data_IF_238960363197
#
_entry.id   IF_238960363197
#
_cell.length_a   1.000
_cell.length_b   1.000
_cell.length_c   1.000
_cell.angle_alpha   90.00
_cell.angle_beta   90.00
_cell.angle_gamma   90.00
#
_symmetry.space_group_name_H-M   'P 1'
#
loop_
_entity.id
_entity.type
_entity.pdbx_description
1 polymer ?
#
# COMPACT_ATOMS: atom_id res chain seq x y z
N UNK A 1 -16.75 9.80 -4.45
CA UNK A 1 -15.82 10.11 -3.32
C UNK A 1 -14.32 10.86 -4.19
N UNK A 2 -14.18 11.28 -3.84
CA UNK A 2 -12.70 12.03 -4.05
C UNK A 2 -11.67 11.64 -2.98
N UNK A 3 -11.22 10.38 -3.79
CA UNK A 3 -9.99 10.08 -2.81
C UNK A 3 -8.64 10.22 -3.30
N UNK A 4 -7.97 11.20 -2.19
CA UNK A 4 -6.34 11.41 -2.54
C UNK A 4 -5.51 9.91 -1.45
N UNK A 5 -4.40 9.51 -2.77
CA UNK A 5 -3.72 8.50 -2.12
C UNK A 5 -2.32 8.99 -2.00
N UNK A 6 -1.94 9.67 -0.58
CA UNK A 6 -0.92 9.91 -0.51
C UNK A 6 0.40 8.67 0.17
N UNK A 7 2.07 8.88 -0.68
CA UNK A 7 2.62 7.94 -0.30
C UNK A 7 3.50 7.86 -1.16
N UNK A 8 4.49 6.70 -0.74
CA UNK A 8 5.41 5.78 -1.90
C UNK A 8 5.12 5.52 -3.14
N UNK A 9 5.73 6.05 -4.35
CA UNK A 9 5.97 5.35 -5.64
C UNK A 9 7.61 5.12 -5.87
N UNK A 10 8.07 3.90 -6.17
CA UNK A 10 9.38 3.15 -6.24
C UNK A 10 8.98 2.25 -7.28
N UNK A 11 10.55 1.92 -7.56
CA UNK A 11 10.70 0.58 -8.81
C UNK A 11 11.77 -0.36 -8.05
N UNK A 12 11.18 -1.27 -8.23
CA UNK A 12 11.65 -2.66 -7.29
C UNK A 12 12.48 -3.39 -8.87
N UNK A 13 13.77 -3.53 -8.53
CA UNK A 13 14.86 -3.75 -9.18
C UNK A 13 15.75 -5.35 -8.77
N UNK A 14 14.95 -6.52 -8.90
CA UNK A 14 14.96 -7.64 -8.72
C UNK A 14 15.57 -8.52 -9.85
N UNK A 15 17.23 -9.06 -9.02
CA UNK A 15 18.04 -9.46 -9.78
C UNK A 15 18.48 -11.11 -9.06
N UNK A 16 18.95 -11.84 -10.05
CA UNK A 16 18.82 -13.23 -10.09
C UNK A 16 20.39 -13.47 -9.74
N UNK A 17 21.29 -14.28 -9.22
CA UNK A 17 22.60 -14.72 -9.45
C UNK A 17 22.48 -15.90 -8.98
N UNK A 18 23.21 -16.86 -10.33
CA UNK A 18 23.15 -18.30 -9.88
C UNK A 18 24.31 -18.88 -9.07
N UNK A 19 24.90 -18.27 -8.67
CA UNK A 19 26.11 -18.57 -7.70
C UNK A 19 25.49 -18.68 -6.38
N UNK A 20 26.40 -18.78 -5.48
CA UNK A 20 25.96 -18.50 -3.81
C UNK A 20 26.72 -17.73 -3.21
N UNK A 21 25.74 -16.51 -2.74
CA UNK A 21 27.16 -14.97 -1.98
C UNK A 21 28.16 -15.39 -0.88
N UNK A 22 28.11 -17.07 -0.68
CA UNK A 22 28.83 -17.26 0.22
C UNK A 22 30.67 -17.61 -0.42
N UNK A 23 30.63 -18.26 -1.70
CA UNK A 23 31.04 -18.53 -2.33
C UNK A 23 32.46 -17.12 -2.60
N UNK A 24 31.82 -16.06 -2.58
CA UNK A 24 32.69 -14.83 -2.87
C UNK A 24 33.17 -14.17 -1.86
N UNK A 25 32.35 -14.81 -0.58
CA UNK A 25 32.88 -14.13 0.53
C UNK A 25 34.26 -14.81 1.19
N UNK A 26 35.22 -14.05 1.26
CA UNK A 26 36.81 -14.91 1.67
C UNK A 26 36.38 -14.97 3.31
N UNK A 27 36.92 -16.21 3.67
CA UNK A 27 36.76 -16.18 5.31
C UNK A 27 38.34 -15.32 5.59
N UNK A 28 38.06 -14.76 6.89
CA UNK A 28 38.53 -13.74 7.71
C UNK A 28 39.08 -12.66 6.89
N UNK A 29 38.77 -12.39 5.82
CA UNK A 29 38.70 -10.89 5.09
C UNK A 29 37.24 -9.91 5.38
N UNK A 30 36.27 -9.69 6.17
CA UNK A 30 35.43 -9.48 5.95
C UNK A 30 35.31 -7.89 6.51
N UNK A 31 36.41 -7.76 7.15
CA UNK A 31 36.41 -6.06 7.43
C UNK A 31 36.93 -5.65 5.93
N UNK A 32 37.07 -5.85 4.78
CA UNK A 32 37.34 -5.09 3.57
C UNK A 32 36.38 -6.06 2.51
N UNK A 33 34.97 -6.13 2.48
CA UNK A 33 34.28 -6.61 1.57
C UNK A 33 34.29 -5.52 0.29
N UNK A 34 34.75 -6.10 -0.75
CA UNK A 34 34.66 -5.42 -2.03
C UNK A 34 34.13 -6.87 -3.24
N UNK A 35 32.56 -6.84 -3.33
CA UNK A 35 32.03 -7.81 -4.04
C UNK A 35 31.32 -7.51 -5.37
N UNK A 36 31.51 -8.00 -6.48
CA UNK A 36 31.09 -7.79 -7.76
C UNK A 36 30.38 -8.87 -8.37
N UNK A 37 29.28 -9.14 -8.58
CA UNK A 37 28.56 -10.55 -9.03
C UNK A 37 27.76 -10.26 -10.21
N UNK A 38 27.98 -10.83 -11.46
CA UNK A 38 27.34 -11.19 -12.68
C UNK A 38 26.29 -11.52 -12.66
N UNK A 39 25.13 -10.94 -12.91
CA UNK A 39 23.60 -11.09 -12.51
C UNK A 39 22.85 -12.03 -14.18
N UNK A 40 22.38 -13.01 -13.87
CA UNK A 40 21.46 -13.77 -15.19
C UNK A 40 20.37 -12.86 -15.32
N UNK A 41 19.47 -12.73 -14.32
CA UNK A 41 18.27 -11.44 -14.89
C UNK A 41 18.29 -10.13 -14.23
N UNK A 42 17.57 -9.68 -14.79
CA UNK A 42 16.61 -8.19 -14.13
C UNK A 42 16.09 -7.90 -14.49
N UNK A 43 14.74 -8.07 -13.69
CA UNK A 43 13.74 -7.70 -13.57
C UNK A 43 13.33 -6.43 -12.95
N UNK A 44 12.75 -5.48 -13.43
CA UNK A 44 12.51 -4.34 -13.26
C UNK A 44 10.43 -4.07 -12.88
N UNK A 45 9.92 -3.92 -11.76
CA UNK A 45 8.79 -3.78 -11.35
C UNK A 45 8.34 -2.49 -10.98
N UNK A 46 6.76 -1.88 -11.23
CA UNK A 46 6.74 -1.00 -10.36
C UNK A 46 6.00 -1.38 -9.09
N UNK A 47 6.61 -0.53 -8.65
CA UNK A 47 6.05 -0.77 -6.67
C UNK A 47 5.85 0.40 -6.33
N UNK A 48 5.93 0.43 -4.28
CA UNK A 48 5.31 2.01 -4.19
C UNK A 48 3.88 1.47 -3.56
N UNK A 49 3.53 2.04 -1.51
CA UNK A 49 2.82 1.84 -1.76
C UNK A 49 1.41 2.41 -2.19
N UNK A 50 1.78 3.77 -2.32
CA UNK A 50 0.22 4.93 -2.86
C UNK A 50 0.04 4.65 -4.29
N UNK A 51 1.32 4.19 -4.96
CA UNK A 51 0.93 3.79 -6.39
C UNK A 51 0.27 2.26 -6.34
N UNK A 52 0.65 0.84 -5.62
CA UNK A 52 -0.40 0.20 -5.86
C UNK A 52 -1.43 0.46 -5.28
N UNK A 53 -1.94 1.33 -4.13
CA UNK A 53 -3.28 1.47 -3.74
C UNK A 53 -3.97 1.92 -5.02
N UNK A 54 -3.43 3.21 -5.73
CA UNK A 54 -3.97 4.03 -6.74
C UNK A 54 -4.46 3.07 -7.63
N UNK A 55 -3.50 1.96 -8.05
CA UNK A 55 -3.70 1.43 -9.24
C UNK A 55 -4.74 0.53 -9.49
N UNK A 56 -4.88 -0.18 -7.52
CA UNK A 56 -5.98 -0.98 -7.66
C UNK A 56 -7.35 -0.59 -7.49
N UNK A 57 -7.32 1.09 -7.23
CA UNK A 57 -8.37 1.24 -7.40
C UNK A 57 -8.35 2.18 -8.81
N UNK A 58 -7.64 2.23 -9.39
CA UNK A 58 -8.22 2.59 -11.09
C UNK A 58 -8.41 1.54 -11.92
N UNK A 59 -8.49 0.06 -11.42
CA UNK A 59 -8.63 -1.23 -12.22
C UNK A 59 -9.96 -1.03 -11.46
N UNK A 60 -10.51 -1.44 -11.01
CA UNK A 60 -11.96 -0.91 -10.39
C UNK A 60 -12.93 -0.14 -10.83
N UNK A 61 -11.97 0.96 -11.88
CA UNK A 61 -12.97 2.10 -12.03
C UNK A 61 -12.81 3.59 -11.63
N UNK A 62 -12.40 3.57 -10.44
CA UNK A 62 -12.33 5.23 -9.65
C UNK A 62 -11.21 5.94 -10.49
N UNK A 63 -11.12 6.90 -10.07
CA UNK A 63 -10.64 7.90 -10.61
C UNK A 63 -9.29 8.66 -9.40
N UNK A 64 -8.71 7.76 -8.52
CA UNK A 64 -7.81 8.27 -7.32
C UNK A 64 -6.75 9.16 -7.30
N UNK A 65 -6.82 10.41 -6.40
CA UNK A 65 -5.31 11.47 -7.05
C UNK A 65 -4.29 10.91 -6.47
N UNK A 66 -3.40 10.57 -7.02
CA UNK A 66 -1.53 10.05 -6.79
C UNK A 66 -1.17 11.37 -6.10
N UNK A 67 -0.80 10.97 -4.82
CA UNK A 67 0.30 12.40 -4.04
C UNK A 67 1.39 12.14 -3.44
N UNK A 68 2.55 11.92 -4.56
CA UNK A 68 3.13 11.40 -3.89
C UNK A 68 4.49 12.37 -5.16
N UNK A 69 5.73 12.36 -4.16
CA UNK A 69 7.22 12.55 -4.55
C UNK A 69 7.45 11.73 -4.97
N UNK A 70 8.18 12.03 -6.81
CA UNK A 70 8.58 10.68 -7.97
C UNK A 70 9.50 11.76 -8.56
N UNK A 71 11.05 10.86 -9.15
CA UNK A 71 11.98 11.57 -9.66
C UNK A 71 11.64 11.83 -11.22
N UNK A 72 12.91 12.10 -11.51
CA UNK A 72 13.04 13.01 -13.19
C UNK A 72 12.56 11.88 -13.72
N UNK A 73 13.15 10.28 -13.80
CA UNK A 73 12.04 8.91 -14.36
C UNK A 73 11.39 8.54 -14.04
N UNK A 74 10.29 9.11 -13.87
CA UNK A 74 8.82 9.18 -13.76
C UNK A 74 7.78 9.05 -14.70
N UNK A 75 8.32 9.01 -16.22
CA UNK A 75 7.74 9.52 -17.24
C UNK A 75 6.89 8.17 -17.83
N UNK A 76 7.42 7.21 -17.70
CA UNK A 76 6.49 5.73 -18.21
C UNK A 76 6.08 5.19 -17.01
N UNK A 77 6.46 5.48 -15.83
CA UNK A 77 5.05 4.84 -14.61
C UNK A 77 4.24 5.84 -14.54
N UNK A 78 4.09 6.78 -15.05
CA UNK A 78 3.43 8.24 -14.84
C UNK A 78 2.06 7.73 -16.29
N UNK A 79 2.55 7.25 -17.03
CA UNK A 79 1.88 6.83 -18.18
C UNK A 79 1.15 5.52 -18.15
N UNK A 80 1.79 4.67 -16.97
CA UNK A 80 0.70 3.40 -16.74
C UNK A 80 0.15 4.03 -16.01
N UNK A 81 0.04 4.25 -14.68
CA UNK A 81 -1.03 5.10 -13.57
C UNK A 81 -1.93 5.87 -14.31
N UNK A 82 -1.80 6.63 -14.99
CA UNK A 82 -2.54 7.59 -16.02
C UNK A 82 -3.82 6.50 -16.83
N UNK A 83 -2.99 5.77 -17.45
CA UNK A 83 -4.10 4.35 -18.18
C UNK A 83 -4.52 3.42 -17.83
N UNK A 84 -4.75 3.77 -15.91
CA UNK A 84 -5.48 3.04 -15.67
C UNK A 84 -6.02 3.86 -14.59
N UNK A 85 -6.13 4.82 -15.46
CA UNK A 85 -7.09 5.51 -14.33
C UNK A 85 -6.81 6.28 -13.26
N UNK A 86 -5.69 6.25 -12.77
CA UNK A 86 -5.13 7.12 -12.23
C UNK A 86 -5.05 9.00 -12.23
N UNK A 87 -5.28 9.60 -11.22
CA UNK A 87 -4.56 10.89 -11.54
C UNK A 87 -3.39 11.15 -11.01
N UNK A 88 -2.97 11.42 -11.58
CA UNK A 88 -1.32 11.65 -11.42
C UNK A 88 -0.56 13.21 -11.49
N UNK A 89 -1.60 14.78 -11.74
CA UNK A 89 -1.64 15.43 -12.39
C UNK A 89 -0.95 16.09 -10.71
N UNK A 90 -0.78 15.87 -9.75
CA UNK A 90 -0.41 16.00 -8.33
C UNK A 90 0.96 15.75 -7.61
N UNK A 91 1.31 14.64 -8.59
CA UNK A 91 2.87 14.05 -8.35
C UNK A 91 3.70 15.69 -7.96
N UNK A 92 4.80 15.29 -7.11
CA UNK A 92 5.75 16.36 -7.14
C UNK A 92 6.97 15.65 -7.71
N UNK A 93 7.02 16.04 -9.07
CA UNK A 93 8.71 15.72 -9.91
C UNK A 93 9.82 16.56 -9.45
N UNK A 94 10.09 15.66 -8.92
CA UNK A 94 11.81 16.12 -8.48
C UNK A 94 12.91 16.20 -9.73
N UNK A 95 13.49 17.64 -9.93
CA UNK A 95 13.97 17.60 -11.22
C UNK A 95 15.76 17.28 -10.79
N UNK A 96 15.68 17.02 -9.83
CA UNK A 96 16.86 16.39 -9.30
C UNK A 96 17.22 14.44 -8.80
N UNK A 97 16.66 14.27 -8.39
CA UNK A 97 16.34 12.60 -7.74
C UNK A 97 15.91 12.17 -8.93
N UNK A 98 15.97 10.52 -8.37
CA UNK A 98 15.20 9.56 -9.31
C UNK A 98 14.38 9.07 -8.28
N UNK A 99 13.42 8.23 -8.45
CA UNK A 99 12.27 8.22 -8.05
C UNK A 99 12.82 6.69 -6.91
N UNK A 100 12.35 6.52 -6.02
CA UNK A 100 12.53 5.61 -4.81
C UNK A 100 12.92 4.18 -5.67
N UNK A 101 13.52 3.32 -5.50
CA UNK A 101 14.24 2.21 -6.06
C UNK A 101 14.58 1.02 -4.86
N UNK A 102 14.13 0.04 -4.69
CA UNK A 102 14.35 -1.22 -4.18
C UNK A 102 14.88 -2.08 -4.99
N UNK A 103 16.49 -2.24 -4.48
CA UNK A 103 17.19 -3.54 -5.37
C UNK A 103 17.39 -4.42 -4.67
N UNK A 104 17.16 -5.69 -4.89
CA UNK A 104 18.13 -7.14 -4.28
C UNK A 104 18.36 -7.67 -5.85
N UNK A 105 19.46 -8.35 -5.05
CA UNK A 105 20.19 -9.39 -5.41
C UNK A 105 19.83 -10.53 -4.84
N UNK A 106 18.82 -11.87 -5.45
CA UNK A 106 18.71 -13.08 -4.51
C UNK A 106 19.77 -14.29 -5.43
N UNK A 107 20.18 -15.03 -4.66
CA UNK A 107 21.10 -15.78 -5.02
C UNK A 107 20.63 -17.54 -4.85
N UNK A 108 21.29 -18.46 -5.47
CA UNK A 108 21.00 -19.86 -5.33
C UNK A 108 20.00 -20.38 -4.57
N UNK A 109 20.77 -19.86 -3.03
CA UNK A 109 20.60 -20.44 -2.33
C UNK A 109 19.18 -19.91 -1.56
N UNK A 110 18.22 -18.63 -2.46
CA UNK A 110 17.59 -17.96 -1.65
C UNK A 110 17.87 -16.81 -0.89
N UNK A 111 19.53 -16.26 -0.47
CA UNK A 111 19.56 -15.15 0.64
C UNK A 111 19.54 -13.98 -0.30
N UNK A 112 19.60 -13.48 -0.07
CA UNK A 112 19.52 -11.48 -0.33
C UNK A 112 20.51 -10.76 0.05
N UNK A 113 20.78 -9.91 -1.07
CA UNK A 113 21.74 -8.69 -0.52
C UNK A 113 20.77 -7.41 -1.19
N UNK A 114 19.98 -7.05 -0.12
CA UNK A 114 18.99 -5.46 -0.66
C UNK A 114 19.58 -4.12 -0.36
N UNK A 115 19.18 -3.06 -0.89
CA UNK A 115 19.41 -2.12 -1.03
C UNK A 115 18.11 -0.87 -1.26
N UNK A 116 18.10 -0.08 0.08
CA UNK A 116 16.54 1.10 -0.49
C UNK A 116 16.91 2.29 -1.39
N UNK A 117 16.90 3.06 -1.80
CA UNK A 117 17.49 4.21 -2.53
C UNK A 117 15.73 4.98 -2.05
N UNK A 118 15.59 5.70 -1.12
CA UNK A 118 14.66 6.51 -1.53
C UNK A 118 14.53 7.95 -2.33
N UNK A 119 15.49 8.22 -3.21
CA UNK A 119 15.20 9.31 -3.94
C UNK A 119 14.25 10.64 -3.50
N UNK A 120 13.45 10.58 -4.37
CA UNK A 120 12.48 12.15 -4.23
C UNK A 120 11.72 11.44 -3.43
N UNK A 121 11.45 10.47 -2.61
CA UNK A 121 10.16 9.68 -1.94
C UNK A 121 10.62 11.13 -0.41
N UNK A 122 11.81 11.39 -0.34
CA UNK A 122 12.66 12.45 0.80
C UNK A 122 11.95 13.55 0.42
N UNK A 123 11.82 14.49 -0.51
CA UNK A 123 10.85 15.51 -0.82
C UNK A 123 8.96 15.39 -0.85
N UNK A 124 8.58 14.49 -0.37
CA UNK A 124 7.19 14.18 -0.16
C UNK A 124 6.92 15.12 1.10
N UNK A 125 7.75 15.33 1.72
CA UNK A 125 7.37 16.40 3.27
C UNK A 125 7.40 17.87 2.81
N UNK A 126 7.86 18.34 1.22
CA UNK A 126 7.64 19.44 0.63
C UNK A 126 5.88 19.64 -0.15
N UNK A 127 5.50 18.44 -0.17
CA UNK A 127 4.25 18.36 -0.44
C UNK A 127 2.88 19.05 0.16
N UNK A 128 2.40 20.05 -0.06
CA UNK A 128 1.03 20.82 0.65
C UNK A 128 0.10 20.63 -0.07
N UNK A 129 -0.92 19.97 0.68
CA UNK A 129 -2.53 19.35 0.55
C UNK A 129 -3.33 20.74 0.09
N UNK A 130 -3.19 21.82 0.80
CA UNK A 130 -4.00 22.85 0.21
C UNK A 130 -4.33 23.35 -1.36
N UNK A 131 -3.29 23.37 -1.65
CA UNK A 131 -3.14 23.63 -3.33
C UNK A 131 -3.90 22.41 -4.00
N UNK A 132 -3.44 21.28 -3.49
CA UNK A 132 -3.73 20.64 -4.02
C UNK A 132 -5.90 20.64 -3.91
N UNK A 133 -6.14 20.39 -2.53
CA UNK A 133 -7.20 20.26 -2.68
C UNK A 133 -8.01 21.59 -2.94
N UNK A 134 -7.12 22.89 -3.25
CA UNK A 134 -7.99 24.04 -4.29
C UNK A 134 -8.39 23.31 -5.95
N UNK A 135 -7.17 22.94 -5.84
CA UNK A 135 -7.77 22.69 -7.65
C UNK A 135 -8.65 21.35 -7.66
N UNK A 136 -8.53 20.47 -6.86
CA UNK A 136 -9.71 19.37 -6.51
C UNK A 136 -11.01 19.53 -6.62
N UNK A 137 -10.82 20.82 -5.47
CA UNK A 137 -12.65 21.05 -4.94
C UNK A 137 -13.04 20.44 -4.01
N UNK A 138 -11.44 19.72 -2.84
CA UNK A 138 -11.67 19.50 -1.56
C UNK A 138 -11.04 17.57 -2.05
N UNK A 139 -11.19 17.05 -0.60
CA UNK A 139 -11.10 15.69 -0.86
C UNK A 139 -12.06 15.13 0.48
N UNK A 140 -12.89 13.94 -0.05
CA UNK A 140 -13.61 13.17 0.97
C UNK A 140 -12.75 12.33 2.02
N UNK A 141 -11.75 11.74 1.43
CA UNK A 141 -10.86 10.89 2.25
C UNK A 141 -9.28 10.79 1.84
N UNK A 142 -8.49 11.05 2.56
CA UNK A 142 -7.06 11.18 2.27
C UNK A 142 -6.49 9.57 2.78
N UNK A 143 -5.59 8.97 1.77
CA UNK A 143 -5.16 7.12 2.31
C UNK A 143 -4.05 7.98 2.41
N UNK A 144 -3.08 7.51 4.21
CA UNK A 144 -1.64 8.14 4.20
C UNK A 144 -1.44 6.82 4.22
N UNK A 145 -0.93 6.53 3.17
CA UNK A 145 0.26 5.15 3.09
C UNK A 145 2.11 5.68 3.68
N UNK A 146 2.66 4.49 3.56
CA UNK A 146 4.17 4.50 3.36
C UNK A 146 4.45 5.47 2.78
N UNK A 147 5.44 6.85 3.63
CA UNK A 147 6.04 7.94 2.87
C UNK A 147 7.57 8.31 3.59
N UNK A 148 7.74 9.55 3.20
CA UNK A 148 8.82 10.53 4.21
C UNK A 148 7.96 10.35 5.83
N UNK A 149 8.28 9.78 6.94
CA UNK A 149 7.74 10.47 8.43
C UNK A 149 7.13 10.93 8.18
N UNK A 150 7.79 12.64 8.36
CA UNK A 150 7.76 13.89 8.21
C UNK A 150 6.00 14.16 7.42
N UNK A 151 6.26 14.06 6.21
CA UNK A 151 4.78 14.25 5.00
C UNK A 151 3.85 13.47 5.91
N UNK A 152 4.14 11.72 6.24
CA UNK A 152 2.91 11.22 6.78
C UNK A 152 2.04 12.09 8.24
N UNK A 153 2.85 12.35 8.94
CA UNK A 153 2.25 13.29 9.87
C UNK A 153 1.85 14.81 9.71
N UNK A 154 2.80 15.51 8.45
CA UNK A 154 1.90 16.98 8.23
C UNK A 154 0.54 16.55 7.89
N UNK A 155 0.79 15.44 6.81
CA UNK A 155 -0.89 15.18 5.77
C UNK A 155 -2.12 15.08 6.99
N UNK A 156 -1.35 13.58 7.92
CA UNK A 156 -2.63 13.57 9.28
C UNK A 156 -3.01 14.58 10.06
N UNK A 157 -2.11 15.75 10.31
CA UNK A 157 -2.37 16.92 10.94
C UNK A 157 -3.44 18.23 10.15
N UNK A 158 -3.29 18.16 8.54
CA UNK A 158 -4.13 18.90 7.86
C UNK A 158 -5.00 18.14 7.79
N UNK A 159 -5.71 16.92 7.89
CA UNK A 159 -6.24 16.21 7.89
C UNK A 159 -7.48 16.59 8.98
N UNK A 160 -6.95 16.45 10.09
CA UNK A 160 -7.99 17.04 11.52
C UNK A 160 -7.86 18.07 11.57
N UNK A 161 -6.80 19.36 10.68
CA UNK A 161 -7.29 20.84 11.12
C UNK A 161 -8.39 20.91 10.00
N UNK A 162 -8.54 19.75 8.84
CA UNK A 162 -9.54 20.86 7.99
C UNK A 162 -10.81 19.91 8.13
N UNK A 163 -11.13 19.05 9.26
CA UNK A 163 -11.69 18.35 9.16
C UNK A 163 -12.13 16.87 7.78
N UNK A 164 -11.13 16.37 7.38
CA UNK A 164 -11.08 15.77 6.17
C UNK A 164 -10.59 14.44 6.26
N UNK A 165 -11.46 13.48 6.58
CA UNK A 165 -11.54 11.67 6.89
C UNK A 165 -10.12 11.32 6.17
N UNK A 166 -9.63 10.50 7.46
CA UNK A 166 -8.16 9.83 6.70
C UNK A 166 -7.79 8.63 7.46
N UNK A 167 -7.50 7.72 6.48
CA UNK A 167 -6.84 6.64 6.36
C UNK A 167 -5.27 6.42 7.14
N UNK A 168 -5.15 5.92 8.38
CA UNK A 168 -3.68 6.00 8.53
C UNK A 168 -3.31 4.51 7.86
N UNK A 169 -2.24 4.03 7.55
CA UNK A 169 -1.12 3.19 7.03
C UNK A 169 0.15 3.19 7.16
N UNK A 170 0.17 3.39 8.63
CA UNK A 170 1.72 3.05 8.86
C UNK A 170 2.71 1.85 7.98
N UNK A 171 2.12 1.07 8.29
CA UNK A 171 2.85 -0.34 7.44
C UNK A 171 4.04 -0.51 7.77
N UNK A 172 5.41 -0.36 6.66
CA UNK A 172 6.41 -0.78 7.19
C UNK A 172 7.22 0.35 8.11
N UNK A 173 6.92 1.82 7.84
CA UNK A 173 7.62 2.88 8.33
C UNK A 173 7.74 2.74 9.63
N UNK A 174 6.84 2.00 10.24
CA UNK A 174 6.26 1.99 11.78
C UNK A 174 7.76 1.71 12.50
N UNK A 175 8.37 0.62 11.90
CA UNK A 175 9.59 0.43 12.03
C UNK A 175 10.44 1.18 12.61
N UNK A 176 10.49 2.50 11.55
CA UNK A 176 11.84 3.56 11.47
C UNK A 176 10.90 4.96 12.87
N UNK A 177 9.48 5.12 12.97
CA UNK A 177 9.07 5.76 13.67
C UNK A 177 9.15 5.67 15.12
N UNK A 178 9.21 6.71 16.19
CA UNK A 178 9.38 6.80 17.26
C UNK A 178 7.47 6.22 17.55
N UNK A 179 7.54 5.75 18.77
CA UNK A 179 6.26 6.02 19.28
C UNK A 179 5.41 6.82 19.70
N UNK A 180 5.37 7.98 19.56
CA UNK A 180 5.11 9.26 19.46
C UNK A 180 4.51 9.49 18.46
N UNK A 181 5.38 9.56 17.34
CA UNK A 181 5.22 10.07 16.17
C UNK A 181 3.73 8.53 15.40
N UNK A 182 4.00 7.31 15.97
CA UNK A 182 3.06 6.59 15.73
C UNK A 182 1.71 6.99 16.17
N UNK A 183 2.02 7.32 17.58
CA UNK A 183 0.54 7.86 18.21
C UNK A 183 0.10 9.32 17.23
N UNK A 184 0.55 10.43 16.64
CA UNK A 184 0.62 11.51 16.34
C UNK A 184 -0.23 11.14 14.70
N UNK A 185 0.08 9.96 14.30
CA UNK A 185 -0.07 9.44 12.85
C UNK A 185 -1.66 9.10 12.94
N UNK A 186 -1.70 8.10 14.06
CA UNK A 186 -2.55 7.23 14.45
C UNK A 186 -4.49 7.88 14.89
N UNK A 187 -4.02 8.96 15.88
CA UNK A 187 -4.89 9.23 16.68
C UNK A 187 -5.85 10.53 16.02
N UNK A 188 -7.20 10.37 15.72
CA UNK A 188 -8.28 10.88 15.04
C UNK A 188 -8.75 10.15 13.55
N UNK A 189 -7.84 9.19 13.06
CA UNK A 189 -7.81 8.64 11.94
C UNK A 189 -9.56 7.99 11.84
N UNK A 190 -9.66 8.42 10.45
CA UNK A 190 -11.05 7.65 10.37
C UNK A 190 -11.05 5.79 9.66
N UNK A 191 -10.34 5.60 9.61
CA UNK A 191 -9.48 4.05 9.26
C UNK A 191 -8.09 4.31 9.80
N UNK A 192 -7.91 2.98 10.30
CA UNK A 192 -6.32 2.87 10.61
C UNK A 192 -5.88 1.02 9.98
N UNK A 193 -5.12 0.77 8.98
CA UNK A 193 -4.93 -0.50 8.52
C UNK A 193 -3.60 -0.78 9.17
N UNK A 194 -3.37 -2.27 9.19
CA UNK A 194 -2.47 -2.60 10.20
C UNK A 194 -2.94 -4.57 9.89
N UNK A 195 -1.23 -4.95 9.88
CA UNK A 195 -1.29 -6.66 9.96
C UNK A 195 -1.39 -6.90 11.73
N UNK A 196 -1.44 -8.43 12.01
CA UNK A 196 -1.24 -8.55 13.33
C UNK A 196 -0.09 -8.22 13.62
N UNK A 197 1.09 -8.37 12.87
CA UNK A 197 2.53 -7.92 13.19
C UNK A 197 2.36 -6.49 13.68
N UNK A 198 1.86 -5.48 12.96
CA UNK A 198 1.70 -4.23 12.87
C UNK A 198 1.11 -3.84 14.01
N UNK A 199 0.09 -4.04 14.27
CA UNK A 199 -0.82 -3.89 15.20
C UNK A 199 -0.23 -4.48 16.62
N UNK A 200 0.61 -5.35 16.67
CA UNK A 200 1.41 -5.68 18.15
C UNK A 200 2.78 -4.60 18.11
N UNK A 201 3.02 -3.96 16.65
CA UNK A 201 4.31 -3.46 17.16
C UNK A 201 3.77 -2.01 17.51
N UNK A 202 2.98 -1.25 17.74
CA UNK A 202 2.22 0.03 17.53
C UNK A 202 2.28 0.01 18.79
N UNK A 203 1.18 -1.51 19.68
CA UNK A 203 1.32 -1.53 21.33
C UNK A 203 2.46 -1.24 21.98
N UNK A 204 3.40 -2.15 21.21
CA UNK A 204 4.82 -2.12 21.70
C UNK A 204 5.53 -0.58 22.21
N UNK A 205 5.55 -0.01 20.71
CA UNK A 205 6.31 1.54 20.91
C UNK A 205 4.93 2.52 21.45
N UNK A 206 4.41 2.34 21.39
CA UNK A 206 3.10 3.66 21.69
C UNK A 206 2.95 3.80 23.22
N UNK A 207 3.12 2.04 23.57
CA UNK A 207 2.84 2.08 25.46
C UNK A 207 1.22 1.96 25.24
N UNK A 208 0.31 2.32 23.80
CA UNK A 208 -1.20 2.30 24.46
C UNK A 208 -1.67 0.64 24.25
N UNK A 209 -2.70 0.17 24.88
CA UNK A 209 -3.31 -1.16 24.73
C UNK A 209 -3.60 -1.14 23.37
N UNK A 210 -4.13 -2.44 23.00
CA UNK A 210 -5.57 -2.78 21.99
C UNK A 210 -6.62 -1.85 21.92
N UNK A 211 -7.42 -2.00 23.17
CA UNK A 211 -8.57 -1.12 23.24
C UNK A 211 -7.97 0.64 23.20
N UNK A 212 -6.99 0.83 24.01
CA UNK A 212 -6.67 2.32 23.58
C UNK A 212 -6.64 2.73 22.37
N UNK A 213 -5.63 1.70 21.09
CA UNK A 213 -5.52 2.57 20.06
C UNK A 213 -6.72 2.00 19.03
N UNK A 214 -7.83 1.38 19.46
CA UNK A 214 -9.47 1.16 18.99
C UNK A 214 -10.33 2.67 19.17
N UNK A 215 -9.79 3.19 20.63
CA UNK A 215 -10.54 4.15 20.66
C UNK A 215 -10.21 5.59 20.20
N UNK A 216 -9.19 5.49 19.91
CA UNK A 216 -7.80 6.61 18.97
C UNK A 216 -8.67 6.75 16.80
N UNK A 217 -9.40 5.71 16.97
CA UNK A 217 -9.63 5.71 15.87
C UNK A 217 -11.47 4.94 15.16
N UNK A 218 -11.65 5.84 14.54
CA UNK A 218 -13.06 5.88 14.17
C UNK A 218 -13.49 3.78 13.84
N UNK A 219 -12.72 3.52 12.70
CA UNK A 219 -12.60 2.00 12.90
C UNK A 219 -11.15 1.16 12.42
N UNK A 220 -10.52 0.34 12.92
CA UNK A 220 -9.66 -0.47 12.68
C UNK A 220 -9.62 -1.43 11.51
N UNK A 221 -8.91 -1.76 11.21
CA UNK A 221 -9.11 -2.61 9.94
C UNK A 221 -7.99 -3.60 9.83
N UNK A 222 -7.21 -4.74 10.30
CA UNK A 222 -6.72 -5.51 10.85
C UNK A 222 -6.47 -7.11 10.04
N UNK A 223 -5.80 -7.17 8.89
CA UNK A 223 -5.18 -8.31 7.89
C UNK A 223 -4.68 -9.10 8.64
N UNK A 224 -5.24 -10.56 8.45
CA UNK A 224 -5.00 -11.55 9.28
C UNK A 224 -4.54 -12.68 8.40
N UNK A 225 -3.74 -12.65 7.69
CA UNK A 225 -3.36 -13.14 6.68
C UNK A 225 -4.48 -14.11 5.42
N UNK A 226 -3.73 -15.19 5.65
CA UNK A 226 -4.56 -16.38 5.28
C UNK A 226 -6.60 -16.47 5.90
N UNK A 227 -6.36 -15.79 6.94
CA UNK A 227 -7.58 -15.89 7.70
C UNK A 227 -8.48 -14.67 7.39
N UNK A 228 -8.20 -13.77 6.38
CA UNK A 228 -8.61 -12.78 5.67
C UNK A 228 -8.29 -11.61 6.66
N UNK A 229 -10.07 -10.49 7.01
CA UNK A 229 -9.97 -9.68 7.80
C UNK A 229 -10.95 -9.14 8.87
N UNK A 230 -10.30 -8.46 9.72
CA UNK A 230 -11.51 -7.83 10.36
C UNK A 230 -11.24 -6.10 10.91
N UNK A 231 -12.65 -5.97 10.62
CA UNK A 231 -12.92 -4.58 10.97
C UNK A 231 -13.66 -4.11 12.47
N UNK A 232 -12.99 -3.58 12.84
CA UNK A 232 -13.80 -3.02 14.47
C UNK A 232 -13.91 -1.65 14.55
N UNK A 233 -14.99 -1.32 15.57
CA UNK A 233 -15.17 -0.11 16.18
C UNK A 233 -15.24 -0.10 17.84
N UNK A 234 -14.44 0.98 18.34
CA UNK A 234 -15.02 1.10 19.89
C UNK A 234 -16.55 1.56 20.00
N UNK A 235 -17.23 1.66 19.15
CA UNK A 235 -18.93 1.42 19.08
C UNK A 235 -19.66 0.28 19.37
N UNK A 236 -18.51 -0.77 18.93
CA UNK A 236 -18.96 -2.16 19.11
C UNK A 236 -19.18 -3.36 17.89
N UNK A 237 -18.90 -2.20 16.44
CA UNK A 237 -19.12 -2.94 15.28
C UNK A 237 -17.76 -3.37 15.22
N UNK A 238 -18.25 -4.59 14.44
CA UNK A 238 -17.30 -6.42 14.61
C UNK A 238 -17.68 -6.46 13.10
N UNK A 239 -16.94 -7.05 12.34
CA UNK A 239 -16.97 -7.81 11.25
C UNK A 239 -15.65 -8.68 10.90
N UNK A 240 -15.78 -9.76 10.12
CA UNK A 240 -14.99 -10.50 9.60
C UNK A 240 -14.92 -11.38 8.72
N UNK A 241 -14.10 -11.46 7.96
CA UNK A 241 -14.21 -11.92 6.45
C UNK A 241 -13.05 -12.85 6.16
N UNK A 242 -13.47 -13.97 5.44
CA UNK A 242 -12.12 -14.81 4.99
C UNK A 242 -11.46 -14.47 3.91
N UNK A 243 -10.61 -15.43 3.46
CA UNK A 243 -9.88 -14.78 2.10
C UNK A 243 -10.60 -16.19 0.96
N UNK A 244 -11.14 -15.17 -0.66
CA UNK A 244 -11.24 -16.23 -1.02
C UNK A 244 -9.96 -17.20 -1.36
N UNK A 245 -10.44 -18.21 -2.04
CA UNK A 245 -9.33 -19.14 -2.41
C UNK A 245 -8.72 -18.97 -3.27
N UNK A 246 -7.33 -18.95 -2.69
CA UNK A 246 -6.13 -18.65 -4.05
C UNK A 246 -5.81 -20.01 -4.77
N UNK A 247 -5.43 -19.87 -6.33
CA UNK A 247 -5.06 -21.08 -6.80
C UNK A 247 -3.47 -20.97 -7.36
N UNK A 248 -2.66 -20.26 -6.78
CA UNK A 248 -1.42 -20.20 -6.77
C UNK A 248 -1.03 -18.63 -5.75
N UNK A 249 -0.04 -19.53 -4.90
CA UNK A 249 0.97 -18.52 -4.01
C UNK A 249 2.42 -17.90 -4.39
N UNK A 250 2.05 -16.86 -5.64
CA UNK A 250 3.35 -16.27 -6.26
C UNK A 250 4.71 -15.61 -5.89
N UNK A 251 3.54 -14.28 -5.50
CA UNK A 251 4.68 -13.43 -5.06
C UNK A 251 3.57 -12.77 -3.58
N UNK A 252 4.41 -12.76 -2.37
CA UNK A 252 3.43 -11.79 -1.37
C UNK A 252 3.41 -10.28 -1.47
N UNK A 253 4.36 -9.75 -2.21
CA UNK A 253 4.40 -8.18 -2.37
C UNK A 253 3.45 -7.65 -2.70
N UNK A 254 3.33 -6.37 -2.21
CA UNK A 254 2.03 -5.58 -2.08
C UNK A 254 0.09 -6.33 -2.38
N UNK A 255 0.20 -7.25 -1.45
CA UNK A 255 -0.85 -8.00 -1.28
C UNK A 255 -1.63 -7.19 -0.07
N UNK A 256 -1.24 -6.68 0.66
CA UNK A 256 -1.42 -5.32 1.71
C UNK A 256 -2.37 -4.21 1.04
N UNK A 257 -1.17 -3.26 0.32
CA UNK A 257 -1.60 -2.63 -0.73
C UNK A 257 -3.33 -2.52 -1.63
N UNK A 258 -3.04 -3.99 -1.99
CA UNK A 258 -4.20 -4.23 -3.10
C UNK A 258 -5.52 -4.31 -2.08
N UNK A 259 -5.16 -5.31 -0.85
CA UNK A 259 -6.48 -5.29 0.26
C UNK A 259 -6.79 -4.06 0.62
N UNK A 260 -5.78 -2.59 0.64
CA UNK A 260 -6.28 -1.20 0.65
C UNK A 260 -7.33 -0.61 -0.25
N UNK A 261 -6.34 -1.00 -1.37
CA UNK A 261 -7.54 -0.57 -3.16
C UNK A 261 -8.56 -1.12 -2.63
N UNK A 262 -8.84 -2.25 -2.51
CA UNK A 262 -10.36 -2.93 -2.73
C UNK A 262 -11.38 -2.30 -1.77
N UNK A 263 -10.90 -2.53 0.18
CA UNK A 263 -11.86 -2.17 1.10
C UNK A 263 -11.79 -0.45 0.46
N UNK A 264 -10.95 0.54 0.60
CA UNK A 264 -11.12 1.60 -0.32
C UNK A 264 -12.14 2.07 -1.65
N UNK A 265 -11.97 1.17 -1.89
CA UNK A 265 -13.00 1.11 -3.31
C UNK A 265 -14.56 1.10 -2.96
N UNK A 266 -14.54 0.05 -1.94
CA UNK A 266 -15.95 -0.24 -1.58
C UNK A 266 -16.34 0.61 -0.11
N UNK A 267 -15.45 1.52 0.05
CA UNK A 267 -15.71 2.74 0.84
C UNK A 267 -16.68 3.91 -0.32
N UNK A 268 -15.68 4.06 -1.28
CA UNK A 268 -16.16 5.08 -2.02
C UNK A 268 -17.67 4.39 -2.98
N UNK A 269 -17.99 3.27 -2.81
CA UNK A 269 -19.04 2.82 -3.66
C UNK A 269 -20.32 2.74 -2.17
N UNK A 270 -20.14 3.44 -1.19
CA UNK A 270 -20.56 3.47 -0.37
C UNK A 270 -21.57 2.31 0.36
N UNK A 271 -20.32 0.81 -0.03
CA UNK A 271 -21.05 -0.53 0.66
C UNK A 271 -20.36 -1.01 1.99
N UNK A 272 -20.92 -1.36 2.66
CA UNK A 272 -21.13 -2.18 3.98
C UNK A 272 -19.54 -2.53 4.21
N UNK A 273 -18.95 -2.49 5.25
CA UNK A 273 -17.61 -2.69 5.70
C UNK A 273 -17.50 -3.86 5.61
N UNK A 274 -18.17 -5.26 5.58
CA UNK A 274 -18.33 -6.32 5.62
C UNK A 274 -17.79 -6.58 3.80
N UNK A 275 -18.12 -5.61 2.80
CA UNK A 275 -18.42 -5.76 1.42
C UNK A 275 -17.01 -4.78 0.97
N UNK A 276 -16.76 -4.18 1.72
CA UNK A 276 -15.87 -3.39 1.82
C UNK A 276 -14.09 -4.32 2.07
N UNK A 277 -14.28 -5.27 3.43
CA UNK A 277 -13.34 -6.22 3.45
C UNK A 277 -13.54 -7.40 2.27
N UNK A 278 -14.32 -7.63 1.73
CA UNK A 278 -14.51 -8.97 0.97
C UNK A 278 -13.88 -8.58 -0.45
N UNK A 279 -13.96 -7.10 -0.56
CA UNK A 279 -13.44 -6.74 -1.90
C UNK A 279 -11.92 -6.61 -1.68
N UNK A 280 -11.53 -6.21 -0.48
CA UNK A 280 -9.75 -6.17 -0.60
C UNK A 280 -9.24 -7.40 -0.46
N UNK A 281 -9.89 -8.35 0.60
CA UNK A 281 -9.35 -9.77 0.19
C UNK A 281 -9.86 -10.28 -1.32
N UNK A 282 -10.50 -10.20 -2.02
CA UNK A 282 -10.29 -10.30 -3.46
C UNK A 282 -9.44 -10.35 -4.32
N UNK A 283 -9.20 -8.29 -4.27
CA UNK A 283 -7.98 -8.01 -4.76
C UNK A 283 -6.65 -8.45 -4.46
N UNK A 284 -6.73 -8.54 -3.36
CA UNK A 284 -5.32 -9.51 -2.35
C UNK A 284 -5.17 -10.85 -3.09
N UNK A 285 -5.97 -11.53 -3.31
CA UNK A 285 -5.84 -12.78 -3.97
C UNK A 285 -5.14 -12.84 -4.95
N UNK A 286 -5.76 -11.75 -6.21
CA UNK A 286 -5.41 -11.88 -7.52
C UNK A 286 -3.85 -11.31 -7.64
N UNK A 287 -3.67 -10.44 -6.46
CA UNK A 287 -2.40 -9.90 -6.30
C UNK A 287 -1.03 -11.16 -5.86
N UNK A 288 -1.96 -11.97 -4.71
CA UNK A 288 -0.93 -13.19 -4.78
C UNK A 288 -0.38 -14.51 -5.46
N UNK A 289 -1.58 -14.18 -6.11
CA UNK A 289 -0.88 -14.89 -7.76
C UNK A 289 -0.27 -14.17 -8.94
N UNK A 290 0.02 -13.62 -8.77
CA UNK A 290 0.95 -12.86 -9.55
C UNK A 290 2.25 -12.09 -9.10
N UNK A 291 2.81 -12.27 -10.01
CA UNK A 291 4.75 -11.97 -10.20
C UNK A 291 4.33 -10.16 -10.40
N UNK A 292 4.94 -9.67 -9.11
CA UNK A 292 4.80 -8.10 -9.38
C UNK A 292 3.30 -7.53 -8.59
N UNK A 293 3.49 -6.39 -8.42
CA UNK A 293 2.12 -5.69 -7.68
C UNK A 293 1.72 -4.80 -8.35
N UNK A 294 1.16 -4.66 -9.76
CA UNK A 294 0.27 -4.07 -10.22
C UNK A 294 0.06 -5.02 -12.25
N UNK A 295 0.74 -6.42 -12.11
CA UNK A 295 0.87 -7.24 -12.96
C UNK A 295 -0.74 -7.82 -12.80
N UNK A 296 -1.29 -7.98 -12.05
CA UNK A 296 -2.74 -8.80 -11.80
C UNK A 296 -3.45 -8.65 -12.93
N UNK A 297 -4.35 -8.74 -13.39
CA UNK A 297 -5.66 -8.50 -14.43
C UNK A 297 -6.88 -9.65 -14.33
N UNK A 298 -7.79 -8.93 -14.35
CA UNK A 298 -8.92 -9.58 -14.54
C UNK A 298 -10.06 -8.90 -15.34
N UNK A 299 -11.09 -9.46 -15.90
CA UNK A 299 -12.24 -8.61 -16.25
C UNK A 299 -13.15 -8.86 -15.09
N UNK A 300 -13.85 -7.71 -15.45
CA UNK A 300 -15.62 -7.27 -14.41
C UNK A 300 -16.10 -8.70 -14.20
N UNK A 301 -16.22 -9.40 -15.40
CA UNK A 301 -17.18 -10.85 -15.30
C UNK A 301 -16.53 -11.56 -14.39
N UNK A 302 -15.26 -12.17 -14.48
CA UNK A 302 -14.41 -12.92 -13.96
C UNK A 302 -14.15 -12.68 -12.07
N UNK A 303 -13.98 -11.17 -12.39
CA UNK A 303 -14.11 -10.54 -11.18
C UNK A 303 -15.31 -10.82 -10.26
N UNK A 304 -16.50 -10.49 -10.67
CA UNK A 304 -17.71 -10.79 -10.26
C UNK A 304 -18.26 -12.34 -9.49
N UNK A 305 -17.94 -13.42 -10.71
CA UNK A 305 -18.20 -14.45 -10.71
C UNK A 305 -16.87 -14.94 -9.63
N UNK A 306 -15.47 -14.38 -9.29
CA UNK A 306 -14.91 -15.45 -8.13
C UNK A 306 -15.84 -14.83 -6.80
N UNK A 307 -15.82 -13.43 -7.22
CA UNK A 307 -16.79 -13.16 -5.81
C UNK A 307 -18.01 -13.70 -5.25
N UNK A 308 -18.77 -13.85 -6.46
CA UNK A 308 -19.61 -15.16 -5.89
C UNK A 308 -19.62 -16.25 -5.25
N UNK A 309 -18.39 -17.09 -5.76
CA UNK A 309 -17.78 -18.17 -5.64
C UNK A 309 -17.63 -17.91 -3.89
N UNK A 310 -16.27 -16.77 -3.50
CA UNK A 310 -16.33 -16.68 -2.50
C UNK A 310 -17.48 -16.20 -0.98
N UNK A 311 -18.09 -15.55 -2.02
CA UNK A 311 -19.10 -14.57 -0.97
C UNK A 311 -20.67 -14.59 -1.02
N UNK A 312 -20.93 -15.82 -2.18
CA UNK A 312 -22.63 -15.83 -2.29
C UNK A 312 -22.54 -14.71 -3.60
N UNK A 313 -24.04 -15.56 -4.15
CA UNK A 313 -24.73 -14.21 -5.45
C UNK A 313 -24.82 -12.81 -4.70
N UNK A 314 -25.55 -13.02 -3.83
CA UNK A 314 -26.54 -11.78 -3.29
C UNK A 314 -25.35 -10.50 -2.61
N UNK A 315 -23.68 -10.71 -2.20
CA UNK A 315 -23.18 -9.91 -2.36
C UNK A 315 -22.13 -9.47 -3.75
N UNK A 316 -22.11 -10.17 -4.52
CA UNK A 316 -21.84 -10.56 -5.70
C UNK A 316 -22.62 -9.62 -6.46
N UNK A 317 -24.01 -9.23 -6.52
CA UNK A 317 -24.58 -8.75 -7.04
C UNK A 317 -24.58 -7.13 -6.42
N UNK A 318 -24.22 -6.85 -5.46
CA UNK A 318 -24.14 -5.11 -4.52
C UNK A 318 -22.61 -5.12 -5.57
N UNK A 319 -21.94 -5.94 -6.06
CA UNK A 319 -20.32 -5.13 -6.49
C UNK A 319 -20.45 -4.74 -7.79
N UNK A 320 -21.17 -5.77 -8.28
CA UNK A 320 -21.58 -5.61 -10.14
C UNK A 320 -21.95 -4.53 -10.52
N UNK A 321 -23.05 -3.64 -9.69
CA UNK A 321 -23.60 -2.46 -9.67
C UNK A 321 -22.36 -1.39 -10.19
N UNK A 322 -21.37 -1.29 -9.79
CA UNK A 322 -20.02 -0.48 -9.71
C UNK A 322 -19.33 -0.91 -10.60
N UNK A 323 -19.14 -2.27 -10.79
CA UNK A 323 -18.53 -2.64 -12.09
C UNK A 323 -18.56 -2.24 -13.68
N UNK A 324 -18.97 -1.77 -14.20
CA UNK A 324 -19.71 -1.19 -15.47
C UNK A 324 -18.39 -0.67 -16.81
#
# INVERSE_FOLDING_TARGET
MKIGVAGSVGLDHLMTFSGKFTDSLVAGSLEKVSLSFLVDSLDVRRGGCAANIAFGMGVLGLNPILIAAVGKDWADYDAWLSRHGVDTSHALVSTTLHTAHFIVTTDQELNQIASFFPGAMSEARNIELAPIMKKTGGLDLLVISPDDPEAMLRHSEVCRQQGIAFAADPSQQMARMTGEEIKLLIDGASYLFLNEYELALAMQKTGWTDREILERVKYRVVTLGSNGAKVESAAGEFVQVGCPKENSKTDPTGVGDSFRSGFIAGLAWELSHERCAQLGALIATYVIETLGTQEYRFTHQEFVARFAEAYGQGAADEIAAHLN
#
